data_IF_500915665213
#
_entry.id   IF_500915665213
#
_cell.length_a   1.000
_cell.length_b   1.000
_cell.length_c   1.000
_cell.angle_alpha   90.00
_cell.angle_beta   90.00
_cell.angle_gamma   90.00
#
_symmetry.space_group_name_H-M   'P 1'
#
loop_
_entity.id
_entity.type
_entity.pdbx_description
1 polymer ?
#
# COMPACT_ATOMS: atom_id res chain seq x y z
N UNK A 1 -0.33 17.21 27.71
CA UNK A 1 -0.35 18.25 26.78
C UNK A 1 0.58 18.02 25.52
N UNK A 2 1.78 17.59 26.23
CA UNK A 2 2.77 17.30 24.95
C UNK A 2 3.15 15.78 24.61
N UNK A 3 2.63 15.18 24.30
CA UNK A 3 2.49 13.76 23.63
C UNK A 3 2.36 13.70 21.89
N UNK A 4 1.63 14.57 21.57
CA UNK A 4 1.21 14.81 20.15
C UNK A 4 2.13 14.81 19.00
N UNK A 5 3.42 15.80 19.60
CA UNK A 5 4.62 15.27 18.50
C UNK A 5 5.20 13.95 18.37
N UNK A 6 5.31 13.21 19.76
CA UNK A 6 5.82 11.84 19.94
C UNK A 6 5.01 10.97 19.13
N UNK A 7 3.37 10.59 19.21
CA UNK A 7 2.90 10.04 18.88
C UNK A 7 2.83 10.53 17.15
N UNK A 8 2.65 11.24 16.74
CA UNK A 8 2.92 11.74 15.16
C UNK A 8 3.80 10.69 14.40
N UNK A 9 4.84 10.74 14.86
CA UNK A 9 6.27 10.19 15.00
C UNK A 9 6.22 8.78 14.72
N UNK A 10 5.36 8.31 15.62
CA UNK A 10 4.97 6.98 15.90
C UNK A 10 4.16 6.29 14.65
N UNK A 11 3.26 7.24 14.47
CA UNK A 11 2.27 6.94 13.03
C UNK A 11 2.54 7.26 12.01
N UNK A 12 4.17 7.91 11.72
CA UNK A 12 4.60 8.06 10.17
C UNK A 12 5.91 7.01 10.28
N UNK A 13 6.39 6.43 11.54
CA UNK A 13 7.24 5.21 11.44
C UNK A 13 6.15 3.97 11.55
N UNK A 14 4.98 4.01 11.80
CA UNK A 14 3.64 2.70 11.18
C UNK A 14 3.72 2.80 10.02
N UNK A 15 3.57 4.03 8.82
CA UNK A 15 3.11 4.21 7.67
C UNK A 15 4.16 3.51 7.25
N UNK A 16 5.55 4.16 7.32
CA UNK A 16 6.65 2.97 6.52
C UNK A 16 6.67 2.00 6.86
N UNK A 17 6.53 1.07 8.30
CA UNK A 17 6.19 -0.39 8.25
C UNK A 17 5.33 -0.98 7.33
N UNK A 18 4.12 -0.23 7.05
CA UNK A 18 3.61 -0.85 5.86
C UNK A 18 4.01 -0.99 4.64
N UNK A 19 4.50 -0.08 3.97
CA UNK A 19 5.60 0.07 2.91
C UNK A 19 6.50 -0.97 2.88
N UNK A 20 6.98 -1.19 4.18
CA UNK A 20 7.81 -2.16 3.62
C UNK A 20 7.48 -3.49 3.39
N UNK A 21 6.27 -4.28 3.61
CA UNK A 21 4.84 -5.04 3.13
C UNK A 21 4.33 -5.52 2.67
N UNK A 22 3.99 -4.19 1.60
CA UNK A 22 2.98 -3.40 0.90
C UNK A 22 2.07 -4.37 0.06
N UNK A 23 0.98 -4.68 -0.03
CA UNK A 23 -0.01 -5.90 -0.68
C UNK A 23 0.49 -5.22 -2.12
N UNK A 24 0.86 -4.04 -2.37
CA UNK A 24 1.01 -4.28 -4.03
C UNK A 24 2.53 -4.39 -4.51
N UNK A 25 3.44 -5.15 -3.54
CA UNK A 25 4.29 -5.78 -4.19
C UNK A 25 4.75 -6.81 -3.66
N UNK A 26 3.57 -7.83 -3.28
CA UNK A 26 3.51 -8.89 -3.32
C UNK A 26 2.63 -9.51 -4.30
N UNK A 27 3.87 -10.09 -5.75
CA UNK A 27 3.01 -10.56 -6.82
C UNK A 27 2.88 -12.06 -6.41
N UNK A 28 1.72 -12.89 -6.57
CA UNK A 28 1.49 -14.41 -6.76
C UNK A 28 2.88 -15.07 -7.57
N UNK A 29 3.60 -15.97 -6.97
CA UNK A 29 4.53 -17.14 -7.72
C UNK A 29 3.48 -18.38 -8.22
N UNK A 30 2.93 -18.40 -7.52
CA UNK A 30 2.05 -19.92 -8.23
C UNK A 30 1.32 -19.76 -9.33
N UNK A 31 0.55 -18.47 -9.80
CA UNK A 31 -0.06 -18.20 -10.66
C UNK A 31 -0.01 -17.49 -12.11
N UNK A 32 0.73 -17.82 -12.93
CA UNK A 32 1.17 -16.66 -14.36
C UNK A 32 0.13 -15.52 -14.19
N UNK A 33 -1.13 -16.37 -14.16
CA UNK A 33 -2.62 -15.39 -15.15
C UNK A 33 -2.72 -14.34 -13.60
N UNK A 34 -2.83 -14.95 -12.50
CA UNK A 34 -2.92 -13.90 -11.52
C UNK A 34 -2.11 -12.84 -11.25
N UNK A 35 -0.61 -13.61 -11.42
CA UNK A 35 0.80 -12.63 -11.27
C UNK A 35 0.13 -11.22 -12.40
N UNK A 36 -0.07 -11.57 -13.75
CA UNK A 36 -0.16 -10.43 -14.66
C UNK A 36 -1.60 -9.17 -14.45
N UNK A 37 -2.95 -10.56 -14.11
CA UNK A 37 -3.71 -9.45 -13.14
C UNK A 37 -3.43 -8.81 -12.06
N UNK A 38 -2.39 -8.91 -11.01
CA UNK A 38 -2.30 -8.21 -10.16
C UNK A 38 -1.23 -7.31 -10.63
N UNK A 39 -0.38 -7.58 -11.57
CA UNK A 39 0.55 -5.72 -12.31
C UNK A 39 0.10 -5.18 -12.92
N UNK A 40 -1.17 -5.75 -13.69
CA UNK A 40 -1.70 -4.66 -14.76
C UNK A 40 -2.55 -4.00 -13.55
N UNK A 41 -3.07 -4.11 -12.55
CA UNK A 41 -3.51 -3.29 -11.80
C UNK A 41 -2.67 -2.63 -10.32
N UNK A 42 -1.60 -3.03 -10.22
CA UNK A 42 -0.83 -2.98 -8.86
C UNK A 42 0.33 -1.69 -9.32
N UNK A 43 0.97 -2.39 -10.50
CA UNK A 43 2.64 -1.38 -11.26
C UNK A 43 2.16 0.08 -11.33
N UNK A 44 0.51 -0.06 -12.25
CA UNK A 44 0.02 1.68 -12.08
C UNK A 44 -0.02 2.17 -10.86
N UNK A 45 -0.55 1.59 -10.17
CA UNK A 45 0.18 2.65 -8.15
C UNK A 45 1.01 2.26 -7.65
N UNK A 46 2.25 1.73 -8.05
CA UNK A 46 3.09 1.93 -7.51
C UNK A 46 3.61 3.10 -8.22
N UNK A 47 3.87 2.89 -9.67
CA UNK A 47 4.35 4.05 -10.40
C UNK A 47 3.71 5.23 -10.05
N UNK A 48 2.61 5.57 -9.93
CA UNK A 48 2.39 6.49 -9.55
C UNK A 48 2.42 7.40 -7.83
N UNK A 49 2.96 6.12 -7.32
CA UNK A 49 3.83 6.19 -5.35
C UNK A 49 4.94 6.92 -5.56
N UNK A 50 5.62 6.51 -6.62
CA UNK A 50 7.07 6.84 -6.93
C UNK A 50 7.26 7.88 -7.59
N UNK A 51 5.95 8.98 -8.35
CA UNK A 51 5.95 9.83 -9.12
C UNK A 51 5.31 11.02 -8.52
N UNK A 52 4.57 10.96 -7.65
CA UNK A 52 3.34 11.73 -6.89
C UNK A 52 4.11 12.54 -5.89
N UNK A 53 5.10 10.89 -5.18
CA UNK A 53 5.23 11.31 -3.18
C UNK A 53 6.36 10.83 -3.24
N UNK A 54 7.59 10.05 -4.03
CA UNK A 54 8.85 9.53 -4.25
C UNK A 54 9.01 8.14 -3.28
N UNK A 55 7.78 7.58 -3.17
CA UNK A 55 7.99 6.31 -2.56
C UNK A 55 7.58 5.06 -3.76
N UNK A 56 9.01 4.77 -3.78
CA UNK A 56 9.37 3.59 -5.06
C UNK A 56 9.52 2.42 -4.35
N UNK A 57 8.78 1.80 -4.82
CA UNK A 57 8.77 0.14 -3.87
C UNK A 57 9.29 -0.85 -5.16
N UNK A 58 9.88 -1.74 -4.53
CA UNK A 58 10.66 -3.07 -5.31
C UNK A 58 9.11 -4.19 -5.23
N UNK A 59 8.66 -4.39 -6.13
CA UNK A 59 7.67 -5.65 -6.19
C UNK A 59 8.76 -6.86 -6.02
N UNK A 60 8.09 -7.81 -5.40
CA UNK A 60 8.66 -9.29 -5.29
C UNK A 60 7.72 -10.35 -5.85
N UNK A 61 8.37 -10.82 -6.05
CA UNK A 61 7.69 -12.47 -6.58
C UNK A 61 7.44 -13.32 -5.35
N UNK A 62 6.24 -14.05 -4.90
CA UNK A 62 6.28 -14.90 -3.70
C UNK A 62 6.92 -14.26 -2.55
N UNK A 63 6.76 -15.12 -1.75
CA UNK A 63 7.12 -15.41 -0.16
C UNK A 63 7.69 -14.18 0.48
N UNK A 64 9.25 -14.28 -0.51
CA UNK A 64 10.28 -13.70 -0.20
C UNK A 64 10.40 -12.11 -0.32
N UNK A 65 10.28 -11.62 0.82
CA UNK A 65 10.27 -9.79 0.94
C UNK A 65 11.94 -9.31 0.83
N UNK A 66 11.57 -8.72 -0.43
CA UNK A 66 13.21 -8.00 -0.66
C UNK A 66 13.03 -6.50 0.21
N UNK A 67 14.18 -5.91 1.09
CA UNK A 67 14.26 -4.92 1.70
C UNK A 67 14.05 -3.81 0.96
N UNK A 68 13.05 -2.80 1.25
CA UNK A 68 12.28 -1.37 0.91
C UNK A 68 13.12 -0.32 0.48
N UNK A 69 13.71 0.37 -0.38
CA UNK A 69 14.72 1.42 -0.43
C UNK A 69 15.04 2.59 0.82
N UNK A 70 15.90 2.84 1.68
CA UNK A 70 15.49 3.47 3.11
C UNK A 70 15.14 4.85 2.38
N UNK A 71 15.31 5.02 1.26
CA UNK A 71 14.80 6.57 0.79
C UNK A 71 13.49 6.70 0.80
N UNK A 72 12.79 5.49 0.32
CA UNK A 72 10.73 5.47 0.00
C UNK A 72 10.62 5.29 1.24
N UNK A 73 10.74 4.91 2.45
CA UNK A 73 10.83 4.27 4.15
C UNK A 73 10.80 6.33 4.42
N UNK A 74 11.50 6.71 4.29
CA UNK A 74 11.91 7.96 4.55
C UNK A 74 10.86 9.12 4.25
N UNK A 75 10.63 8.80 2.34
CA UNK A 75 9.03 9.87 1.96
C UNK A 75 7.77 9.36 2.61
N UNK A 76 7.81 8.55 2.98
CA UNK A 76 6.87 8.06 3.11
C UNK A 76 6.66 8.48 4.75
N UNK A 77 7.38 8.00 5.51
CA UNK A 77 7.40 9.23 6.98
C UNK A 77 7.29 10.85 6.31
N UNK A 78 7.94 11.40 5.69
CA UNK A 78 8.06 12.86 5.69
C UNK A 78 6.53 12.77 4.69
N UNK A 79 5.68 12.29 4.00
CA UNK A 79 4.38 12.18 3.53
C UNK A 79 3.54 12.47 4.81
N UNK A 80 3.65 11.45 5.63
CA UNK A 80 2.81 11.37 6.31
C UNK A 80 3.02 12.48 7.74
N UNK A 81 4.05 12.91 8.27
CA UNK A 81 4.01 14.23 9.09
C UNK A 81 3.66 15.22 8.31
N UNK A 82 3.53 15.30 6.87
CA UNK A 82 3.10 16.52 6.32
C UNK A 82 1.40 16.94 6.43
N UNK A 83 0.63 15.69 6.74
CA UNK A 83 -0.25 15.57 7.03
C UNK A 83 -1.36 16.34 8.24
N UNK A 84 -2.49 16.42 8.28
CA UNK A 84 -3.37 16.84 9.59
C UNK A 84 -3.16 15.31 10.30
N UNK A 85 -3.74 15.99 11.69
CA UNK A 85 -3.86 14.44 12.60
C UNK A 85 -5.12 13.66 11.86
N UNK A 86 -6.40 14.22 11.18
CA UNK A 86 -7.33 13.74 10.66
C UNK A 86 -7.12 12.76 9.63
N UNK A 87 -6.12 13.21 8.79
CA UNK A 87 -5.64 12.66 7.28
C UNK A 87 -4.38 11.86 7.79
N UNK A 88 -3.75 11.63 8.80
CA UNK A 88 -2.86 10.78 9.02
C UNK A 88 -3.53 9.80 10.05
N UNK A 89 -4.74 9.76 10.58
CA UNK A 89 -5.07 8.97 11.48
C UNK A 89 -6.20 7.54 10.33
N UNK A 90 -6.97 8.64 9.26
CA UNK A 90 -7.38 8.66 7.99
C UNK A 90 -6.30 7.15 7.06
N UNK A 91 -4.88 7.66 7.08
CA UNK A 91 -4.15 6.93 6.46
C UNK A 91 -3.82 5.67 6.78
N UNK A 92 -3.51 5.57 8.36
CA UNK A 92 -3.33 4.37 8.88
C UNK A 92 -4.17 3.54 9.15
N UNK A 93 -5.34 3.85 9.64
CA UNK A 93 -6.29 3.33 9.20
C UNK A 93 -7.10 2.60 7.53
N UNK A 94 -6.77 3.46 6.30
CA UNK A 94 -6.78 2.83 5.33
C UNK A 94 -5.34 1.83 4.69
N UNK A 95 -4.24 1.62 5.83
CA UNK A 95 -3.59 1.04 5.90
C UNK A 95 -3.87 -0.38 5.98
N UNK A 96 -4.25 -0.42 7.65
CA UNK A 96 -5.00 -2.05 7.92
C UNK A 96 -5.90 -2.42 7.19
N UNK A 97 -6.72 -1.44 6.37
CA UNK A 97 -7.86 -2.07 5.49
C UNK A 97 -7.85 -2.25 4.47
N UNK A 98 -6.86 -1.95 3.34
CA UNK A 98 -6.43 -2.25 2.32
C UNK A 98 -5.02 -3.21 2.50
N UNK A 99 -4.84 -3.46 3.13
CA UNK A 99 -3.03 -3.99 3.57
C UNK A 99 -1.89 -3.06 2.79
N UNK A 100 -1.59 -2.40 2.64
CA UNK A 100 -1.40 -1.32 1.91
C UNK A 100 -1.22 0.20 2.03
N UNK A 101 0.06 0.72 2.25
CA UNK A 101 0.09 2.20 2.59
C UNK A 101 0.58 2.88 0.97
N UNK A 102 0.80 2.29 0.20
CA UNK A 102 0.08 2.41 -1.67
C UNK A 102 -1.41 3.04 -1.75
N UNK A 103 -1.92 2.02 -1.54
CA UNK A 103 -3.50 2.71 -1.80
C UNK A 103 -4.29 3.03 -0.77
N UNK A 104 -3.90 3.51 0.27
CA UNK A 104 -4.19 3.65 1.23
C UNK A 104 -3.83 6.04 0.96
N UNK A 105 -2.58 5.58 0.96
CA UNK A 105 -1.73 7.30 0.33
C UNK A 105 -2.72 7.69 -1.17
N UNK A 106 -3.01 6.96 -1.94
CA UNK A 106 -3.63 7.21 -3.26
C UNK A 106 -5.31 7.05 -3.07
N UNK A 107 -5.91 6.87 -1.40
CA UNK A 107 -7.24 7.43 -1.38
C UNK A 107 -6.75 8.24 -0.48
N UNK A 108 -6.02 9.35 0.19
CA UNK A 108 -5.76 10.72 0.62
C UNK A 108 -5.70 11.39 -0.51
N UNK A 109 -4.64 11.23 -1.04
CA UNK A 109 -4.55 11.92 -2.62
C UNK A 109 -5.46 11.79 -3.87
N UNK A 110 -6.52 11.24 -3.56
CA UNK A 110 -7.96 11.29 -4.43
C UNK A 110 -7.39 10.55 -5.80
N UNK A 111 -6.44 9.85 -5.82
CA UNK A 111 -5.82 9.02 -7.34
C UNK A 111 -6.88 7.92 -7.31
N UNK A 112 -7.48 7.27 -5.89
CA UNK A 112 -8.18 6.37 -6.28
C UNK A 112 -9.87 6.51 -4.98
N UNK A 113 -10.83 6.41 -5.40
CA UNK A 113 -11.74 5.98 -4.20
C UNK A 113 -11.21 5.06 -3.08
N UNK A 114 -11.95 5.31 -2.00
CA UNK A 114 -11.99 4.23 -1.02
C UNK A 114 -12.61 3.15 -1.83
N UNK A 115 -13.85 2.76 -2.38
CA UNK A 115 -14.08 1.68 -2.60
C UNK A 115 -13.21 0.93 -4.41
N UNK A 116 -12.89 1.77 -4.89
CA UNK A 116 -11.88 1.37 -5.59
C UNK A 116 -10.74 0.77 -5.32
N UNK A 117 -9.87 1.00 -3.91
CA UNK A 117 -8.96 0.76 -3.58
C UNK A 117 -9.43 -0.69 -2.84
N UNK A 118 -10.61 -0.63 -1.89
CA UNK A 118 -10.46 -2.04 -1.38
C UNK A 118 -11.01 -3.28 -2.23
N UNK A 119 -11.23 -2.64 -3.31
CA UNK A 119 -11.22 -4.11 -4.54
C UNK A 119 -10.28 -4.13 -5.38
N UNK A 120 -9.67 -3.01 -5.47
CA UNK A 120 -7.89 -3.58 -5.63
C UNK A 120 -7.72 -4.17 -5.13
N UNK A 121 -7.77 -4.47 -3.65
CA UNK A 121 -6.88 -5.01 -2.34
C UNK A 121 -6.97 -6.23 -2.71
N UNK A 122 -8.25 -6.87 -3.15
CA UNK A 122 -9.00 -7.83 -3.56
C UNK A 122 -8.64 -8.67 -4.66
N UNK A 123 -8.06 -8.26 -5.31
CA UNK A 123 -7.84 -9.24 -6.66
C UNK A 123 -7.47 -10.72 -6.50
N UNK A 124 -6.94 -11.08 -5.70
CA UNK A 124 -6.40 -12.10 -5.11
C UNK A 124 -7.56 -13.06 -4.82
N UNK A 125 -8.11 -12.76 -3.60
CA UNK A 125 -9.48 -13.25 -3.08
C UNK A 125 -10.49 -13.09 -4.46
N UNK A 126 -10.70 -12.07 -4.77
CA UNK A 126 -11.75 -12.25 -6.03
C UNK A 126 -11.59 -13.73 -6.92
N UNK A 127 -10.43 -13.30 -7.56
CA UNK A 127 -9.41 -14.20 -8.12
C UNK A 127 -10.14 -16.40 -7.47
N UNK A 128 -9.51 -16.14 -6.44
CA UNK A 128 -9.53 -17.57 -6.00
C UNK A 128 -11.13 -17.85 -5.57
N UNK A 129 -11.86 -16.58 -5.48
CA UNK A 129 -13.61 -17.05 -5.71
C UNK A 129 -13.76 -17.59 -7.17
N UNK A 130 -12.90 -17.00 -8.00
CA UNK A 130 -13.66 -17.63 -9.46
C UNK A 130 -13.35 -19.14 -10.00
N UNK A 131 -11.98 -19.21 -9.38
CA UNK A 131 -10.90 -20.64 -9.47
C UNK A 131 -12.15 -21.65 -8.84
N UNK A 132 -12.74 -21.50 -7.61
CA UNK A 132 -13.33 -22.40 -7.05
C UNK A 132 -14.85 -22.25 -6.69
N UNK A 133 -15.14 -21.63 -8.00
CA UNK A 133 -16.55 -21.14 -7.85
C UNK A 133 -17.08 -21.27 -9.49
N UNK A 134 -17.06 -22.68 -10.01
CA UNK A 134 -18.20 -23.66 -10.59
C UNK A 134 -18.16 -25.01 -9.64
N UNK A 135 -19.01 -25.17 -8.74
CA UNK A 135 -19.20 -26.35 -8.36
C UNK A 135 -20.99 -26.73 -8.93
#
# INVERSE_FOLDING_TARGET
IDRVPETRYEMADELARYCETDLVCHIAEDSEELAELEEAHWAPLRAWAGQALDVILVPVEGIIASPQPDASLEAARTYALGLDDFALTGLLYGCGLFGSAVLAMAVVEGELTATDAFEVARIDEAWQAQQWGED
#
